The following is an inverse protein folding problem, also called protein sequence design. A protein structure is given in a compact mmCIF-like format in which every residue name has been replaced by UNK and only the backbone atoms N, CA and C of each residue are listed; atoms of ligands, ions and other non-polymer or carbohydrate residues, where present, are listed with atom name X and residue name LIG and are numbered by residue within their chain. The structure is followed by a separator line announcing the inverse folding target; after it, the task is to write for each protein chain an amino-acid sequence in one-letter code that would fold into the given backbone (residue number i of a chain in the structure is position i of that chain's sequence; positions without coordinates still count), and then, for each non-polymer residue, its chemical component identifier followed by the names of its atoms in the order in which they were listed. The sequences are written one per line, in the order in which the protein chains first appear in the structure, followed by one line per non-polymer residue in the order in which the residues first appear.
data_IF_473437114249
#
_entry.id   IF_473437114249
#
_cell.length_a   1.000
_cell.length_b   1.000
_cell.length_c   1.000
_cell.angle_alpha   90.00
_cell.angle_beta   90.00
_cell.angle_gamma   90.00
#
_symmetry.space_group_name_H-M   'P 1'
#
loop_
_entity.id
_entity.type
_entity.pdbx_description
1 polymer ?
#
# COMPACT_ATOMS: atom_id res chain seq x y z
N UNK A 1 -5.47 3.21 -28.79
CA UNK A 1 -3.88 2.97 -27.32
C UNK A 1 -4.22 3.87 -26.41
N UNK A 2 -4.72 3.98 -25.05
CA UNK A 2 -4.58 4.99 -24.25
C UNK A 2 -3.49 4.14 -23.59
N UNK A 3 -2.92 5.44 -22.16
CA UNK A 3 -1.66 5.43 -21.83
C UNK A 3 -2.54 4.86 -20.11
N UNK A 4 -2.99 3.97 -20.09
CA UNK A 4 -4.10 3.41 -19.08
C UNK A 4 -3.58 1.89 -18.25
N UNK A 5 -2.52 1.48 -18.88
CA UNK A 5 -2.09 0.33 -17.78
C UNK A 5 -1.81 0.54 -17.06
N UNK A 6 -2.30 -0.91 -15.86
CA UNK A 6 -1.81 -1.11 -14.66
C UNK A 6 -0.30 -1.14 -14.53
N UNK A 7 0.25 -0.76 -13.61
CA UNK A 7 1.97 -0.30 -13.51
C UNK A 7 1.95 -1.71 -12.83
N UNK A 8 1.40 -2.35 -11.48
CA UNK A 8 1.71 -3.50 -10.89
C UNK A 8 1.28 -3.39 -9.37
N UNK A 9 0.23 -2.53 -8.94
CA UNK A 9 0.08 -2.58 -7.37
C UNK A 9 -0.52 -4.44 -7.28
N UNK A 10 -1.94 -4.82 -8.21
CA UNK A 10 -2.44 -5.51 -8.00
C UNK A 10 -1.80 -7.12 -9.09
N UNK A 11 -0.89 -6.97 -9.72
CA UNK A 11 -0.09 -7.89 -10.34
C UNK A 11 1.42 -8.55 -9.46
N UNK A 12 1.57 -7.89 -8.47
CA UNK A 12 3.02 -7.88 -7.91
C UNK A 12 3.92 -7.83 -9.02
N UNK A 13 4.34 -6.65 -10.05
CA UNK A 13 5.28 -6.17 -10.70
C UNK A 13 5.68 -5.28 -9.85
N UNK A 14 4.68 -4.05 -9.11
CA UNK A 14 6.06 -3.55 -8.41
C UNK A 14 6.00 -4.68 -6.75
N UNK A 15 7.30 -4.88 -6.52
CA UNK A 15 7.46 -5.48 -5.60
C UNK A 15 7.16 -5.34 -4.17
N UNK A 16 7.11 -5.78 -2.54
CA UNK A 16 6.87 -5.22 -1.40
C UNK A 16 7.48 -4.37 -0.66
N UNK A 17 9.39 -4.52 -1.52
CA UNK A 17 10.01 -3.40 -1.02
C UNK A 17 10.25 -2.08 -2.21
N UNK A 18 9.19 -1.96 -2.57
CA UNK A 18 8.93 -0.80 -3.46
C UNK A 18 7.68 0.04 -2.97
N UNK A 19 7.22 -0.57 -2.31
CA UNK A 19 6.11 -0.32 -1.42
C UNK A 19 6.37 0.52 0.07
N UNK A 20 5.79 1.74 0.16
CA UNK A 20 6.86 2.04 1.99
C UNK A 20 5.81 3.09 2.16
N UNK A 21 5.78 3.63 3.62
CA UNK A 21 4.77 4.05 4.14
C UNK A 21 5.30 5.23 5.07
N UNK A 22 4.88 6.31 5.75
CA UNK A 22 5.17 7.16 6.56
C UNK A 22 5.59 6.97 7.83
N UNK A 23 4.15 5.33 8.13
CA UNK A 23 4.48 4.93 9.46
C UNK A 23 3.50 3.72 8.89
N UNK A 24 2.79 2.63 10.04
CA UNK A 24 1.71 1.74 9.80
C UNK A 24 1.42 1.79 11.55
N UNK A 25 -0.13 0.58 11.44
CA UNK A 25 -0.68 0.75 12.26
C UNK A 25 0.54 -0.52 13.48
N UNK A 26 0.33 -0.39 14.80
CA UNK A 26 1.11 -0.74 15.58
C UNK A 26 1.46 -1.79 15.97
N UNK A 27 0.24 -2.57 15.63
CA UNK A 27 -0.04 -3.92 15.76
C UNK A 27 0.65 -5.15 14.31
N UNK A 28 0.78 -4.40 13.63
CA UNK A 28 1.75 -5.45 12.71
C UNK A 28 0.68 -5.92 11.56
N UNK A 29 -0.58 -5.81 11.45
CA UNK A 29 -1.47 -6.39 10.27
C UNK A 29 -2.03 -5.29 9.39
N UNK A 30 -1.16 -4.05 9.44
CA UNK A 30 -2.28 -2.67 8.50
C UNK A 30 -0.74 -2.31 7.80
N UNK A 31 0.34 -3.15 7.13
CA UNK A 31 1.47 -3.32 6.38
C UNK A 31 1.97 -2.43 5.01
N UNK A 32 2.16 -1.42 4.46
CA UNK A 32 1.98 -0.74 3.50
C UNK A 32 2.07 -1.72 1.87
N UNK A 33 2.64 -3.30 2.33
CA UNK A 33 2.53 -4.26 1.10
C UNK A 33 0.68 -4.61 1.34
N UNK A 34 0.17 -4.06 1.76
CA UNK A 34 -1.42 -4.91 2.23
C UNK A 34 -2.64 -3.61 1.47
N UNK A 35 -1.43 -2.34 0.37
CA UNK A 35 -2.53 -1.31 0.03
C UNK A 35 -2.32 -1.90 -1.40
N UNK A 36 -2.26 -3.43 -2.03
CA UNK A 36 -2.50 -3.28 -3.17
C UNK A 36 -4.21 -3.39 -3.18
N UNK A 37 -4.35 -3.42 -4.65
CA UNK A 37 -6.27 -3.10 -5.36
C UNK A 37 -5.85 -5.24 -5.03
N UNK A 38 -7.63 -5.09 -4.62
CA UNK A 38 -8.20 -7.04 -3.96
C UNK A 38 -7.47 -7.31 -2.92
N UNK A 39 -6.63 -6.56 -2.25
CA UNK A 39 -5.78 -7.31 -1.46
C UNK A 39 -6.30 -8.34 -0.10
N UNK A 40 -6.28 -9.59 -0.11
CA UNK A 40 -7.44 -10.34 0.93
C UNK A 40 -7.23 -10.27 2.04
N UNK A 41 -6.63 -9.84 3.12
CA UNK A 41 -6.03 -9.52 4.76
C UNK A 41 -5.80 -8.09 4.76
N UNK A 42 -6.81 -7.45 5.17
CA UNK A 42 -6.59 -5.96 5.30
C UNK A 42 -6.42 -5.46 3.99
N UNK A 43 -5.59 -3.92 5.00
CA UNK A 43 -5.17 -2.76 4.21
C UNK A 43 -3.74 -2.08 4.31
N UNK A 44 -3.27 -1.68 4.29
CA UNK A 44 -2.31 -0.29 4.60
C UNK A 44 -3.39 0.83 5.89
N UNK A 45 -2.71 0.98 7.00
CA UNK A 45 -3.22 2.37 7.55
C UNK A 45 -2.08 2.71 8.47
N UNK A 46 -1.71 3.22 8.55
CA UNK A 46 -0.82 4.40 9.35
C UNK A 46 -1.20 4.55 10.99
N UNK A 47 -0.18 4.34 11.73
CA UNK A 47 -0.16 4.92 12.96
C UNK A 47 -0.87 5.98 13.36
N UNK A 48 -1.16 6.94 13.01
CA UNK A 48 -1.88 8.29 13.12
C UNK A 48 -2.64 8.61 12.44
N UNK A 49 -4.07 9.11 12.64
CA UNK A 49 -4.99 9.63 12.10
C UNK A 49 -5.02 11.19 11.62
N UNK A 50 -3.78 11.23 10.60
CA UNK A 50 -3.46 12.21 10.19
C UNK A 50 -3.06 13.35 8.36
N UNK A 51 -3.52 13.73 8.84
CA UNK A 51 -3.35 14.69 7.25
C UNK A 51 -1.65 14.73 6.49
N UNK A 52 -0.98 14.17 7.56
CA UNK A 52 0.77 13.92 7.33
C UNK A 52 1.08 12.58 6.98
N UNK A 53 0.43 12.22 7.16
CA UNK A 53 0.47 10.25 6.62
C UNK A 53 0.68 10.10 5.11
N UNK A 54 1.14 9.15 4.43
CA UNK A 54 1.41 9.16 3.54
C UNK A 54 1.94 7.51 2.98
N UNK A 55 1.57 6.89 1.63
CA UNK A 55 1.86 5.79 1.09
C UNK A 55 2.51 5.63 -0.29
N UNK A 56 3.71 5.24 -1.08
CA UNK A 56 4.53 5.84 -1.84
C UNK A 56 4.82 4.13 -2.94
#
# INVERSE_FOLDING_TARGET
FHCSNALGMESNKISDDQISASSSFYDGRWSPRQARLNFEDNAWTPNEDSIKEYIQ
#
